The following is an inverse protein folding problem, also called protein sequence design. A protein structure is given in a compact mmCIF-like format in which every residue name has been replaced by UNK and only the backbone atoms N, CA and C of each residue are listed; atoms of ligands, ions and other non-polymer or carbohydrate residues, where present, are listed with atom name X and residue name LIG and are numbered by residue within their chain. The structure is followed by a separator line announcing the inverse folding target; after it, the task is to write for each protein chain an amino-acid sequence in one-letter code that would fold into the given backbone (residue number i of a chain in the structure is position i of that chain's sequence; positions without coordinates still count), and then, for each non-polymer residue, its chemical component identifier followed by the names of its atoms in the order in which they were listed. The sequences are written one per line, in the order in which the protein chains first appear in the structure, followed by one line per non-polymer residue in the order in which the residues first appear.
data_IF_809656584732
#
_entry.id   IF_809656584732
#
_cell.length_a   1.000
_cell.length_b   1.000
_cell.length_c   1.000
_cell.angle_alpha   90.00
_cell.angle_beta   90.00
_cell.angle_gamma   90.00
#
_symmetry.space_group_name_H-M   'P 1'
#
loop_
_entity.id
_entity.type
_entity.pdbx_description
1 polymer ?
#
# COMPACT_ATOMS: atom_id res chain seq x y z
N UNK A 1 18.84 4.52 2.23
CA UNK A 1 18.26 4.36 3.26
C UNK A 1 16.95 3.88 2.34
N UNK A 2 16.23 3.00 3.02
CA UNK A 2 14.65 2.42 2.64
C UNK A 2 13.94 3.17 2.85
N UNK A 3 13.17 3.37 1.49
CA UNK A 3 11.91 3.77 1.76
C UNK A 3 10.60 2.74 1.51
N UNK A 4 9.71 2.69 2.15
CA UNK A 4 8.52 1.92 2.01
C UNK A 4 7.26 1.99 2.02
N UNK A 5 6.69 2.04 1.08
CA UNK A 5 5.67 2.70 0.37
C UNK A 5 4.28 1.85 0.87
N UNK A 6 3.24 2.06 1.67
CA UNK A 6 2.14 1.25 2.02
C UNK A 6 0.90 2.00 0.70
N UNK A 7 0.37 1.17 0.11
CA UNK A 7 -0.11 1.82 -1.11
C UNK A 7 -1.37 0.80 -1.34
N UNK A 8 -2.27 1.49 -1.67
CA UNK A 8 -3.45 0.61 -2.61
C UNK A 8 -4.73 1.77 -2.90
N UNK A 9 -5.05 1.66 -4.21
CA UNK A 9 -5.99 2.20 -4.51
C UNK A 9 -7.01 2.21 -3.76
N UNK A 10 -8.11 0.64 -3.06
CA UNK A 10 -9.13 0.97 -2.23
C UNK A 10 -8.77 1.69 -0.67
N UNK A 11 -9.84 2.18 -0.48
CA UNK A 11 -10.42 2.60 0.85
C UNK A 11 -10.49 1.53 2.20
N UNK A 12 -10.19 1.39 2.93
CA UNK A 12 -10.39 0.84 4.33
C UNK A 12 -9.60 -0.52 4.30
N UNK A 13 -8.07 -0.60 3.58
CA UNK A 13 -7.27 -1.45 3.76
C UNK A 13 -6.68 -1.58 4.64
N UNK A 14 -6.54 -1.03 5.28
CA UNK A 14 -5.38 -0.66 6.58
C UNK A 14 -4.28 -0.12 6.38
N UNK A 15 -4.28 0.74 5.45
CA UNK A 15 -2.60 1.31 5.27
C UNK A 15 -2.08 2.31 6.35
N UNK A 16 -2.92 2.94 6.75
CA UNK A 16 -2.45 4.07 8.14
C UNK A 16 -2.28 3.11 9.06
N UNK A 17 -3.28 2.14 9.49
CA UNK A 17 -3.07 1.00 10.67
C UNK A 17 -1.58 0.57 10.55
N UNK A 18 -1.74 -0.09 9.59
CA UNK A 18 0.08 -0.70 9.04
C UNK A 18 0.82 0.05 9.30
N UNK A 19 0.67 1.22 8.87
CA UNK A 19 1.85 2.25 8.67
C UNK A 19 2.81 2.57 10.37
N UNK A 20 1.45 2.88 10.60
CA UNK A 20 1.88 3.05 11.99
C UNK A 20 2.07 2.41 13.12
N UNK A 21 1.53 0.91 13.20
CA UNK A 21 2.56 -0.20 13.53
C UNK A 21 3.97 -0.93 12.56
N UNK A 22 4.05 -0.79 11.75
CA UNK A 22 5.71 -0.77 10.96
C UNK A 22 6.29 0.48 11.96
N UNK A 23 6.03 1.39 12.03
CA UNK A 23 6.93 2.13 12.34
C UNK A 23 7.47 2.24 13.92
N UNK A 24 6.54 2.09 14.56
CA UNK A 24 6.75 1.64 15.81
C UNK A 24 7.47 0.20 15.93
N UNK A 25 7.29 -1.18 15.33
CA UNK A 25 7.99 -2.27 15.22
C UNK A 25 9.32 -2.08 14.74
N UNK A 26 9.52 -1.15 13.49
CA UNK A 26 11.17 -0.85 13.32
C UNK A 26 11.39 0.01 14.43
N UNK A 27 11.11 0.92 14.95
CA UNK A 27 11.56 1.80 16.18
C UNK A 27 12.12 0.86 17.56
N UNK A 28 11.17 -0.25 17.62
CA UNK A 28 12.04 -1.15 18.22
C UNK A 28 12.57 -1.86 18.15
N UNK A 29 13.01 -2.24 16.93
CA UNK A 29 14.24 -2.98 16.35
C UNK A 29 15.21 -2.16 16.76
N UNK A 30 15.42 -0.82 16.47
CA UNK A 30 16.41 0.09 17.09
C UNK A 30 16.75 1.30 15.90
N UNK A 31 15.61 0.63 14.65
CA UNK A 31 15.82 1.64 13.79
C UNK A 31 15.65 3.75 14.11
N UNK A 32 16.07 4.36 13.33
CA UNK A 32 15.53 5.29 13.20
C UNK A 32 14.55 5.73 12.25
N UNK A 33 13.27 6.12 12.43
CA UNK A 33 11.86 6.32 11.94
C UNK A 33 11.76 7.79 11.51
N UNK A 34 10.87 7.51 10.12
CA UNK A 34 10.24 8.74 9.61
C UNK A 34 8.53 8.55 8.98
N UNK A 35 7.85 8.60 9.69
CA UNK A 35 6.47 8.71 8.57
C UNK A 35 6.02 9.81 8.15
N UNK A 36 5.71 9.20 7.02
CA UNK A 36 5.12 10.18 6.16
C UNK A 36 3.50 10.29 5.53
N UNK A 37 2.68 11.35 5.69
CA UNK A 37 1.71 10.83 5.34
C UNK A 37 1.30 11.94 4.52
N UNK A 38 0.61 10.97 3.04
CA UNK A 38 0.32 11.87 1.87
C UNK A 38 -1.27 12.09 1.89
N UNK A 39 -2.23 11.53 2.95
CA UNK A 39 -3.72 11.15 3.20
C UNK A 39 -4.33 12.21 3.51
N UNK A 40 -4.95 13.23 2.84
CA UNK A 40 -5.58 14.09 3.26
C UNK A 40 -6.67 14.17 4.53
N UNK A 41 -6.80 12.97 4.73
CA UNK A 41 -8.08 13.00 5.79
C UNK A 41 -6.82 12.68 6.89
N UNK A 42 -5.81 12.47 7.01
CA UNK A 42 -4.79 13.07 8.36
C UNK A 42 -5.15 11.91 9.19
N UNK A 43 -5.24 10.61 8.81
CA UNK A 43 -5.24 9.51 10.05
C UNK A 43 -4.33 9.45 10.83
N UNK A 44 -2.97 9.44 10.21
CA UNK A 44 -1.84 9.52 11.00
C UNK A 44 -1.32 10.55 11.71
N UNK A 45 -1.99 11.78 10.97
CA UNK A 45 -1.38 13.06 11.91
C UNK A 45 -2.83 12.70 13.09
N UNK A 46 -4.36 12.61 12.69
CA UNK A 46 -4.36 12.26 13.95
C UNK A 46 -4.26 11.61 14.99
N UNK A 47 -4.20 10.67 14.67
CA UNK A 47 -3.66 9.27 15.74
C UNK A 47 -2.04 10.04 16.68
N UNK A 48 -1.15 10.85 15.94
CA UNK A 48 -0.51 11.38 16.36
C UNK A 48 -0.74 12.21 17.43
N UNK A 49 -1.42 13.26 16.95
CA UNK A 49 -2.16 14.34 18.12
C UNK A 49 -2.65 13.44 19.39
N UNK A 50 -2.96 12.72 19.17
CA UNK A 50 -3.80 12.04 20.48
C UNK A 50 -2.67 10.97 21.27
N UNK A 51 -1.26 10.85 20.41
CA UNK A 51 -0.22 10.22 21.32
C UNK A 51 0.26 10.81 22.52
N UNK A 52 0.87 10.16 23.18
CA UNK A 52 1.50 10.92 24.72
C UNK A 52 3.13 10.89 24.67
N UNK A 53 3.65 10.46 23.16
CA UNK A 53 4.60 9.71 23.51
C UNK A 53 5.54 10.82 21.65
N UNK A 54 6.29 11.62 22.19
CA UNK A 54 6.95 12.73 21.03
C UNK A 54 7.40 11.75 19.58
N UNK A 55 7.88 10.43 19.51
CA UNK A 55 8.01 9.60 18.49
C UNK A 55 7.09 8.99 18.35
N UNK A 56 6.72 8.80 16.97
CA UNK A 56 7.18 8.70 15.97
C UNK A 56 7.62 10.30 15.16
N UNK A 57 8.52 10.72 14.71
CA UNK A 57 8.34 12.09 14.10
C UNK A 57 7.16 11.60 12.93
N UNK A 58 6.39 12.59 12.28
CA UNK A 58 5.25 12.52 11.67
C UNK A 58 4.89 13.69 10.44
N UNK A 59 5.32 13.12 9.74
CA UNK A 59 5.59 14.30 8.46
C UNK A 59 4.12 14.23 7.38
N UNK A 60 3.42 15.43 7.34
CA UNK A 60 2.13 15.51 6.75
C UNK A 60 2.60 15.99 5.53
N UNK A 61 2.53 15.22 4.40
CA UNK A 61 3.11 15.83 2.93
C UNK A 61 2.06 15.33 1.64
N UNK A 62 1.58 16.35 1.24
CA UNK A 62 0.30 16.35 0.55
C UNK A 62 0.94 16.55 -1.42
N UNK A 63 1.64 17.74 -1.19
CA UNK A 63 2.01 18.23 -2.26
C UNK A 63 3.39 17.13 -2.89
N UNK A 64 3.16 16.63 -4.55
CA UNK A 64 4.18 15.60 -5.04
C UNK A 64 5.36 16.15 -4.92
N UNK A 65 5.62 17.29 -5.28
CA UNK A 65 6.68 17.89 -5.53
C UNK A 65 7.68 18.30 -4.44
N UNK A 66 7.07 18.47 -3.40
CA UNK A 66 7.35 18.66 -1.54
C UNK A 66 7.62 17.32 -1.45
N UNK A 67 6.98 15.84 -1.65
CA UNK A 67 7.37 14.81 -1.42
C UNK A 67 8.37 14.37 -2.10
N UNK A 68 8.61 14.29 -3.39
CA UNK A 68 10.06 14.48 -3.75
C UNK A 68 11.08 14.61 -3.13
N UNK A 69 11.27 16.12 -2.93
CA UNK A 69 12.07 16.98 -2.30
C UNK A 69 12.98 16.41 -0.97
N UNK A 70 11.20 15.64 -0.09
CA UNK A 70 12.01 15.19 1.53
C UNK A 70 12.33 13.77 1.26
N UNK A 71 11.59 13.14 0.31
CA UNK A 71 12.40 11.72 -0.22
C UNK A 71 13.83 11.40 -0.50
N UNK A 72 14.20 12.38 -1.50
CA UNK A 72 15.48 13.14 -1.88
C UNK A 72 16.38 13.28 -0.56
N UNK A 73 15.90 14.21 0.55
CA UNK A 73 16.60 14.53 1.09
C UNK A 73 17.24 13.80 2.12
N UNK A 74 16.16 12.75 3.31
CA UNK A 74 16.29 11.60 3.68
C UNK A 74 17.45 11.04 3.21
N UNK A 75 16.88 10.28 1.58
CA UNK A 75 17.71 9.60 1.66
C UNK A 75 19.42 9.35 0.95
N UNK A 76 19.85 11.35 1.05
CA UNK A 76 20.98 11.48 1.28
C UNK A 76 21.51 11.50 2.99
N UNK A 77 20.49 11.84 3.84
CA UNK A 77 20.92 12.10 4.95
C UNK A 77 21.05 10.38 5.86
N UNK A 78 20.68 9.69 5.20
CA UNK A 78 21.62 8.13 5.53
C UNK A 78 21.17 7.70 6.87
N UNK A 79 20.17 8.34 7.74
CA UNK A 79 20.21 8.13 9.34
C UNK A 79 18.83 7.15 9.41
N UNK A 80 17.92 7.08 8.29
CA UNK A 80 16.54 6.83 8.71
C UNK A 80 15.89 5.70 8.00
N UNK A 81 15.04 4.90 8.55
CA UNK A 81 13.64 3.73 7.64
C UNK A 81 12.49 5.15 7.69
N UNK A 82 12.45 5.50 5.95
CA UNK A 82 11.06 6.11 5.80
C UNK A 82 9.31 5.19 5.25
N UNK A 83 9.41 5.37 6.03
CA UNK A 83 7.37 4.66 6.00
C UNK A 83 6.87 5.78 5.25
N UNK A 84 5.94 5.52 4.15
CA UNK A 84 5.13 6.84 3.20
C UNK A 84 3.17 5.83 3.83
N UNK A 85 2.39 6.52 4.84
CA UNK A 85 1.08 6.41 4.16
C UNK A 85 0.72 7.05 3.22
N UNK A 86 0.01 6.71 1.99
CA UNK A 86 -0.29 6.87 1.34
C UNK A 86 -1.96 7.20 0.82
N UNK A 87 -2.79 8.34 0.61
CA UNK A 87 -4.21 7.99 0.17
C UNK A 87 -4.68 6.94 -0.83
N UNK A 88 -6.18 6.20 -0.15
CA UNK A 88 -6.68 5.66 -0.84
C UNK A 88 -7.38 6.46 -2.30
N UNK A 89 -6.76 5.56 -3.42
CA UNK A 89 -6.93 6.37 -4.81
C UNK A 89 -5.69 6.29 -5.58
N UNK A 90 -6.11 7.01 -6.95
CA UNK A 90 -4.81 7.58 -7.69
C UNK A 90 -4.20 9.32 -7.66
N UNK A 91 -3.17 9.68 -7.00
CA UNK A 91 -2.78 10.99 -6.66
C UNK A 91 -1.76 11.04 -7.83
N UNK A 92 -1.26 12.26 -7.57
CA UNK A 92 0.10 12.34 -8.09
C UNK A 92 1.19 12.23 -6.76
N UNK A 93 0.99 12.21 -5.11
CA UNK A 93 1.96 12.19 -4.46
C UNK A 93 1.89 10.68 -4.31
N UNK A 94 0.78 9.78 -4.11
CA UNK A 94 0.92 8.63 -4.44
C UNK A 94 1.94 7.80 -5.28
N UNK A 95 1.75 8.29 -6.50
CA UNK A 95 2.74 8.56 -7.74
C UNK A 95 4.42 8.28 -7.56
N UNK A 96 4.40 9.42 -7.14
CA UNK A 96 5.61 10.00 -6.54
C UNK A 96 6.49 9.23 -5.21
N UNK A 97 5.32 8.63 -4.34
CA UNK A 97 5.82 7.89 -3.22
C UNK A 97 6.51 6.56 -4.03
N UNK A 98 5.68 5.58 -5.07
CA UNK A 98 5.81 4.25 -5.76
C UNK A 98 7.13 4.81 -6.11
N UNK A 99 7.37 6.00 -7.11
CA UNK A 99 8.53 6.03 -7.74
C UNK A 99 9.65 6.12 -6.60
N UNK A 100 9.81 6.75 -5.52
CA UNK A 100 10.89 7.06 -5.00
C UNK A 100 11.30 5.60 -3.66
N UNK A 101 9.63 5.14 -3.85
CA UNK A 101 10.12 3.52 -2.87
C UNK A 101 11.72 2.31 -3.47
N UNK A 102 12.33 1.84 -2.05
CA UNK A 102 12.45 0.84 -2.49
C UNK A 102 11.92 -0.39 -1.94
N UNK A 103 11.05 -0.20 -1.39
CA UNK A 103 9.67 -1.33 -1.27
C UNK A 103 8.19 -0.99 -1.28
N UNK A 104 7.43 -1.18 -1.90
CA UNK A 104 5.93 -1.29 -1.78
C UNK A 104 5.34 -2.62 -1.24
N UNK A 105 4.54 -2.04 -0.13
CA UNK A 105 3.56 -2.82 0.53
C UNK A 105 2.42 -2.59 -0.35
N UNK A 106 1.34 -3.59 -0.39
CA UNK A 106 0.02 -3.34 -0.94
C UNK A 106 -0.78 -4.16 0.15
N UNK A 107 -1.50 -3.53 1.31
CA UNK A 107 -2.56 -4.50 1.91
C UNK A 107 -3.78 -4.58 0.98
N UNK A 108 -4.06 -5.38 1.35
CA UNK A 108 -5.42 -5.90 0.61
C UNK A 108 -6.13 -7.03 1.68
N UNK A 109 -7.90 -6.97 1.50
CA UNK A 109 -8.08 -7.51 2.19
C UNK A 109 -8.40 -9.50 1.49
N UNK A 110 -8.76 -10.41 2.16
CA UNK A 110 -8.89 -11.52 1.74
C UNK A 110 -10.18 -11.70 0.72
N UNK A 111 -10.45 -11.03 -0.01
CA UNK A 111 -12.08 -10.92 -1.13
C UNK A 111 -11.56 -10.42 -2.26
N UNK A 112 -12.04 -11.69 -3.51
CA UNK A 112 -11.80 -11.20 -4.82
C UNK A 112 -11.63 -10.03 -5.17
N UNK A 113 -13.33 -9.27 -5.69
CA UNK A 113 -13.14 -7.64 -4.79
C UNK A 113 -12.17 -6.87 -4.44
N UNK A 114 -11.65 -7.21 -3.37
CA UNK A 114 -10.29 -6.19 -2.68
C UNK A 114 -9.11 -6.79 -3.81
N UNK A 115 -8.52 -7.86 -4.09
CA UNK A 115 -7.90 -8.16 -4.91
C UNK A 115 -7.75 -7.77 -6.44
N UNK A 116 -8.87 -7.31 -7.13
CA UNK A 116 -8.97 -7.35 -8.38
C UNK A 116 -8.82 -5.68 -8.04
N UNK A 117 -9.01 -5.00 -7.03
CA UNK A 117 -8.54 -3.62 -6.69
C UNK A 117 -7.48 -3.34 -6.91
N UNK A 118 -6.52 -4.87 -6.50
CA UNK A 118 -5.36 -4.04 -6.36
C UNK A 118 -4.56 -3.74 -7.79
N UNK A 119 -5.40 -4.40 -9.08
CA UNK A 119 -4.69 -4.57 -10.27
C UNK A 119 -4.11 -2.92 -10.80
N UNK A 120 -4.78 -2.07 -10.47
CA UNK A 120 -3.99 -0.52 -11.10
C UNK A 120 -3.29 -0.24 -10.31
N UNK A 121 -2.94 -0.29 -8.83
CA UNK A 121 -1.83 -0.07 -7.69
C UNK A 121 -0.87 -0.93 -9.03
N UNK A 122 -0.72 -1.92 -8.71
CA UNK A 122 0.04 -3.21 -9.11
C UNK A 122 0.92 -2.63 -10.50
N UNK A 123 -0.04 -1.86 -11.91
CA UNK A 123 0.22 -1.13 -12.73
C UNK A 123 1.28 -0.05 -12.69
N UNK A 124 0.96 0.42 -11.51
CA UNK A 124 1.95 1.61 -11.45
C UNK A 124 3.24 1.42 -10.76
N UNK A 125 3.01 0.34 -10.32
CA UNK A 125 3.99 -0.34 -9.30
C UNK A 125 5.50 -0.29 -10.09
N UNK A 126 4.61 -1.46 -11.12
CA UNK A 126 5.00 -1.94 -12.31
C UNK A 126 6.09 -1.40 -13.27
N UNK A 127 5.24 0.00 -13.70
CA UNK A 127 5.86 1.04 -14.28
C UNK A 127 6.76 1.44 -14.12
N UNK A 128 7.24 1.97 -12.56
CA UNK A 128 8.42 2.30 -11.94
C UNK A 128 9.85 1.11 -11.40
N UNK A 129 9.32 -0.17 -11.96
CA UNK A 129 10.09 -1.15 -11.80
C UNK A 129 10.66 -1.78 -10.16
N UNK A 130 9.66 -1.81 -9.22
CA UNK A 130 9.50 -1.55 -7.90
C UNK A 130 9.31 -2.81 -7.44
N UNK A 131 9.98 -3.33 -6.13
CA UNK A 131 9.90 -4.58 -5.50
C UNK A 131 8.39 -4.09 -4.99
N UNK A 132 7.57 -5.00 -4.30
CA UNK A 132 6.35 -5.19 -3.80
C UNK A 132 6.16 -6.39 -3.08
N UNK A 133 4.74 -6.57 -1.87
CA UNK A 133 4.87 -7.37 -1.72
C UNK A 133 3.06 -7.01 -1.27
N UNK A 134 2.32 -8.17 -1.43
CA UNK A 134 1.04 -7.92 -0.80
C UNK A 134 1.08 -8.45 0.48
N UNK A 135 -0.43 -7.14 1.44
CA UNK A 135 -0.37 -7.85 3.32
C UNK A 135 -1.49 -8.42 3.02
N UNK A 136 -1.43 -9.52 3.14
CA UNK A 136 -3.30 -9.84 3.35
C UNK A 136 -3.29 -9.51 5.06
N UNK A 137 -4.20 -8.70 5.09
CA UNK A 137 -4.47 -7.61 5.84
C UNK A 137 -6.12 -8.04 6.19
N UNK A 138 -6.69 -7.41 7.90
CA UNK A 138 -8.14 -7.81 7.90
C UNK A 138 -8.34 -9.19 8.08
N UNK A 139 -7.83 -10.31 7.89
CA UNK A 139 -8.29 -11.58 7.87
C UNK A 139 -8.65 -12.21 8.58
N UNK A 140 -9.71 -13.19 8.43
CA UNK A 140 -10.35 -13.95 9.69
C UNK A 140 -9.87 -14.69 10.15
N UNK A 141 -10.31 -15.15 11.82
CA UNK A 141 -9.32 -16.11 12.42
C UNK A 141 -9.80 -17.70 12.06
N UNK A 142 -11.02 -17.81 10.89
CA UNK A 142 -10.65 -18.95 10.82
C UNK A 142 -11.74 -19.00 9.50
N UNK A 143 -10.12 -18.89 8.48
CA UNK A 143 -10.54 -18.55 6.86
C UNK A 143 -9.70 -19.61 6.14
N UNK A 144 -9.21 -20.59 6.06
CA UNK A 144 -7.66 -21.11 5.89
C UNK A 144 -8.14 -21.73 4.47
N UNK A 145 -9.46 -21.82 3.92
CA UNK A 145 -9.68 -21.96 3.01
C UNK A 145 -9.99 -20.70 2.13
N UNK A 146 -10.58 -19.57 2.28
CA UNK A 146 -10.11 -18.33 1.90
C UNK A 146 -9.28 -17.83 1.51
N UNK A 147 -8.39 -18.20 2.35
CA UNK A 147 -6.85 -17.45 2.58
C UNK A 147 -6.27 -18.02 1.33
N UNK A 148 -6.29 -19.40 0.87
CA UNK A 148 -5.79 -20.15 0.05
C UNK A 148 -6.16 -19.62 -1.54
N UNK A 149 -7.28 -19.47 -1.33
CA UNK A 149 -8.18 -18.69 -2.62
C UNK A 149 -8.01 -17.42 -2.87
N UNK A 150 -7.46 -16.59 -1.58
CA UNK A 150 -6.99 -15.32 -1.81
C UNK A 150 -5.83 -15.39 -2.33
N UNK A 151 -4.74 -16.06 -1.86
CA UNK A 151 -3.30 -15.98 -2.33
C UNK A 151 -2.92 -16.47 -3.88
N UNK A 152 -3.87 -17.40 -4.27
CA UNK A 152 -3.93 -18.05 -5.41
C UNK A 152 -4.46 -16.67 -6.40
N UNK A 153 -5.37 -16.32 -5.83
CA UNK A 153 -6.17 -15.21 -6.73
C UNK A 153 -5.03 -13.90 -6.99
N UNK A 154 -3.84 -13.32 -5.93
CA UNK A 154 -2.82 -13.04 -5.92
C UNK A 154 -1.78 -13.45 -6.80
N UNK A 155 -1.43 -14.27 -6.48
CA UNK A 155 -0.68 -14.94 -7.73
C UNK A 155 -0.80 -15.36 -9.14
N UNK A 156 -2.15 -14.78 -9.32
CA UNK A 156 -2.77 -15.24 -11.15
C UNK A 156 -2.42 -13.36 -11.24
N UNK A 157 -3.01 -12.25 -10.47
CA UNK A 157 -3.29 -11.15 -10.75
C UNK A 157 -1.50 -10.54 -11.14
N UNK A 158 -1.14 -10.76 -10.04
CA UNK A 158 0.85 -10.72 -10.28
C UNK A 158 1.58 -11.69 -11.37
N UNK A 159 1.06 -12.75 -11.80
CA UNK A 159 1.97 -13.55 -12.22
C UNK A 159 3.15 -13.87 -12.09
N UNK A 160 3.40 -13.99 -10.08
CA UNK A 160 4.66 -14.30 -9.84
C UNK A 160 4.21 -15.30 -8.70
N UNK A 161 5.27 -16.29 -8.02
CA UNK A 161 5.13 -17.23 -7.34
C UNK A 161 4.36 -16.12 -6.27
N UNK A 162 3.50 -17.06 -5.23
CA UNK A 162 2.83 -16.48 -3.78
C UNK A 162 3.89 -16.08 -2.87
N UNK A 163 5.07 -17.34 -2.49
CA UNK A 163 5.72 -16.93 -1.97
C UNK A 163 6.54 -15.95 -1.63
N UNK A 164 6.96 -15.55 -3.13
CA UNK A 164 7.64 -14.31 -2.91
C UNK A 164 6.74 -12.47 -3.10
N UNK A 165 5.61 -12.87 -2.88
CA UNK A 165 4.78 -11.68 -3.29
C UNK A 165 4.26 -11.15 -1.72
N UNK A 166 3.42 -12.13 -1.41
CA UNK A 166 3.21 -12.15 -0.36
C UNK A 166 3.62 -12.30 0.87
N UNK A 167 3.34 -11.32 2.00
CA UNK A 167 3.79 -10.95 3.12
C UNK A 167 3.74 -11.87 4.42
N UNK A 168 4.26 -12.12 5.24
CA UNK A 168 4.27 -13.19 6.38
C UNK A 168 4.91 -12.21 7.27
N UNK A 169 3.81 -12.89 8.07
CA UNK A 169 2.86 -12.92 8.67
C UNK A 169 1.31 -12.46 7.88
N UNK A 170 0.59 -13.15 8.03
CA UNK A 170 -1.22 -12.44 7.90
C UNK A 170 -1.29 -11.85 8.76
N UNK A 171 -1.93 -10.73 8.62
CA UNK A 171 -2.64 -9.71 9.45
C UNK A 171 -3.94 -10.13 10.20
N UNK A 172 -4.54 -10.61 11.13
CA UNK A 172 -5.66 -11.06 11.55
C UNK A 172 -6.18 -9.71 12.30
N UNK A 173 -7.78 -10.22 11.96
CA UNK A 173 -8.36 -8.69 12.10
C UNK A 173 -8.77 -9.05 13.47
N UNK A 174 -8.42 -7.77 14.27
CA UNK A 174 -8.80 -7.89 16.10
C UNK A 174 -8.94 -6.50 16.38
N UNK A 175 -9.16 -6.32 17.57
CA UNK A 175 -10.04 -5.17 18.15
C UNK A 175 -8.56 -4.54 18.59
N UNK A 176 -7.51 -5.41 18.88
CA UNK A 176 -5.97 -4.32 19.38
C UNK A 176 -6.09 -3.28 18.28
N UNK A 177 -6.09 -3.16 17.14
CA UNK A 177 -5.61 -2.68 16.39
C UNK A 177 -6.73 -0.83 16.55
N UNK A 178 -7.78 -1.18 16.76
CA UNK A 178 -8.36 0.01 17.00
C UNK A 178 -8.23 0.71 18.19
N UNK A 179 -8.34 -0.26 19.34
CA UNK A 179 -8.12 0.19 20.63
C UNK A 179 -7.17 1.17 20.86
N UNK A 180 -5.64 0.37 20.48
CA UNK A 180 -4.32 0.95 19.96
C UNK A 180 -4.67 2.21 19.31
N UNK A 181 -5.03 2.42 18.60
CA UNK A 181 -5.39 3.75 17.69
C UNK A 181 -5.91 4.95 18.40
N UNK A 182 -6.56 4.03 18.83
CA UNK A 182 -7.52 4.82 19.44
C UNK A 182 -6.88 5.76 20.57
N UNK A 183 -5.94 5.17 21.31
CA UNK A 183 -5.26 5.61 22.63
C UNK A 183 -4.00 6.29 22.27
N UNK A 184 -3.94 6.36 20.57
CA UNK A 184 -2.39 7.11 20.19
C UNK A 184 -1.25 6.33 20.28
N UNK A 185 -1.76 4.56 20.35
CA UNK A 185 -0.73 3.63 20.55
C UNK A 185 -0.55 3.53 19.30
N UNK A 186 0.54 2.51 19.00
CA UNK A 186 0.24 1.25 18.13
C UNK A 186 0.42 -0.18 18.69
N UNK A 187 -0.25 -1.49 18.44
CA UNK A 187 -0.75 -2.73 18.85
C UNK A 187 0.70 -3.13 19.73
N UNK A 188 1.91 -2.74 19.26
CA UNK A 188 2.81 -3.38 19.75
C UNK A 188 3.62 -2.65 21.39
N UNK A 189 2.74 -1.21 21.49
CA UNK A 189 2.31 -0.61 22.49
C UNK A 189 1.48 -1.01 23.57
N UNK A 190 0.45 -0.80 23.06
CA UNK A 190 -1.21 -1.37 23.80
C UNK A 190 -0.97 -2.85 24.24
N UNK A 191 -0.29 -3.91 23.46
CA UNK A 191 -0.32 -5.24 24.18
C UNK A 191 0.74 -5.59 23.75
N UNK A 192 1.91 -5.47 23.87
CA UNK A 192 2.96 -6.17 23.89
C UNK A 192 2.93 -7.21 23.48
N UNK A 193 2.68 -7.98 24.54
CA UNK A 193 2.68 -9.30 24.17
C UNK A 193 1.37 -10.24 23.56
N UNK A 194 0.59 -9.71 22.71
CA UNK A 194 -0.66 -9.99 22.31
C UNK A 194 -0.26 -10.29 20.74
N UNK A 195 -1.14 -10.96 20.27
CA UNK A 195 -1.17 -11.40 18.97
C UNK A 195 -0.44 -10.85 17.67
N UNK A 196 -1.75 -9.38 17.72
CA UNK A 196 -1.73 -8.76 16.99
C UNK A 196 -0.29 -7.94 17.30
N UNK A 197 0.31 -7.76 18.03
CA UNK A 197 1.84 -7.27 18.17
C UNK A 197 2.67 -7.82 17.44
N UNK A 198 2.77 -9.65 18.05
CA UNK A 198 3.44 -10.34 16.99
C UNK A 198 3.28 -10.80 16.00
N UNK A 199 2.52 -10.41 15.22
CA UNK A 199 1.92 -10.26 13.69
C UNK A 199 2.99 -8.77 13.15
N UNK A 200 2.66 -7.87 13.86
CA UNK A 200 3.24 -6.62 13.25
C UNK A 200 5.34 -7.14 13.50
N UNK A 201 5.57 -6.89 14.61
CA UNK A 201 7.45 -7.55 14.81
C UNK A 201 7.46 -8.29 13.54
N UNK A 202 7.02 -9.46 13.35
CA UNK A 202 7.02 -10.13 12.38
C UNK A 202 7.18 -9.87 10.63
N UNK A 203 6.08 -8.89 10.69
CA UNK A 203 5.78 -8.61 9.68
C UNK A 203 6.63 -7.13 8.89
N UNK A 204 7.20 -6.74 9.97
CA UNK A 204 8.30 -5.84 10.25
C UNK A 204 10.11 -6.65 9.70
N UNK A 205 9.82 -7.62 10.56
CA UNK A 205 10.97 -8.52 10.05
C UNK A 205 11.30 -8.90 8.40
N UNK A 206 9.99 -9.47 7.95
CA UNK A 206 9.71 -9.93 6.83
C UNK A 206 10.43 -9.03 5.97
N UNK A 207 9.75 -7.35 6.03
CA UNK A 207 10.05 -7.16 5.28
C UNK A 207 11.63 -6.23 5.15
N UNK A 208 11.70 -5.94 6.22
CA UNK A 208 13.59 -5.84 6.42
C UNK A 208 14.52 -6.35 5.67
N UNK A 209 13.93 -8.03 6.01
CA UNK A 209 14.59 -9.06 5.28
C UNK A 209 14.54 -8.87 3.71
N UNK A 210 13.32 -8.65 2.82
CA UNK A 210 12.99 -8.15 1.13
C UNK A 210 13.71 -7.01 0.96
N UNK A 211 14.26 -5.80 2.11
CA UNK A 211 15.09 -4.65 1.57
C UNK A 211 16.68 -4.97 1.78
N UNK A 212 17.22 -5.70 2.48
CA UNK A 212 18.35 -6.19 2.49
C UNK A 212 18.81 -7.21 1.03
N UNK A 213 17.49 -8.26 0.85
CA UNK A 213 17.93 -8.78 -0.99
C UNK A 213 17.62 -7.82 -1.62
N UNK A 214 16.74 -6.44 -2.13
CA UNK A 214 16.68 -5.76 -2.95
C UNK A 214 18.12 -4.67 -2.84
N UNK A 215 18.39 -4.40 -2.21
CA UNK A 215 19.36 -3.80 -2.49
C UNK A 215 20.70 -4.34 -2.64
N UNK A 216 20.91 -6.00 -3.12
CA UNK A 216 21.63 -6.97 -3.62
C UNK A 216 21.75 -7.00 -4.71
N UNK A 217 20.35 -6.60 -5.09
CA UNK A 217 19.94 -7.00 -6.69
C UNK A 217 19.82 -5.91 -7.43
N UNK A 218 20.63 -4.77 -7.09
CA UNK A 218 20.39 -3.17 -7.61
C UNK A 218 22.27 -3.28 -8.34
N UNK A 219 23.40 -4.14 -7.83
CA UNK A 219 24.31 -3.74 -8.19
C UNK A 219 24.54 -4.61 -9.66
N UNK A 220 23.34 -5.47 -10.52
CA UNK A 220 24.05 -5.62 -11.30
C UNK A 220 23.52 -4.95 -12.63
N UNK A 221 24.10 -4.64 -13.51
CA UNK A 221 23.64 -3.49 -14.68
C UNK A 221 22.44 -3.74 -15.84
N UNK A 222 21.57 -3.04 -15.55
CA UNK A 222 20.44 -2.82 -16.29
C UNK A 222 21.21 -2.96 -17.51
N UNK A 223 20.73 -3.80 -18.49
CA UNK A 223 20.69 -3.50 -19.66
C UNK A 223 19.52 -3.27 -20.28
N UNK A 224 19.20 -1.50 -20.87
CA UNK A 224 17.69 -1.56 -21.45
C UNK A 224 17.50 -2.41 -22.36
N UNK A 225 16.45 -3.22 -22.59
CA UNK A 225 15.83 -3.84 -23.57
C UNK A 225 14.82 -3.58 -23.59
N UNK A 226 14.26 -2.00 -24.22
CA UNK A 226 13.05 -1.47 -24.66
C UNK A 226 12.19 -2.59 -25.45
N UNK A 227 11.35 -3.33 -24.42
CA UNK A 227 10.10 -4.18 -25.17
C UNK A 227 9.27 -3.06 -25.10
N UNK A 228 8.51 -2.95 -26.52
CA UNK A 228 7.10 -1.98 -26.88
C UNK A 228 6.46 -3.27 -26.40
N UNK A 229 5.96 -2.59 -25.22
CA UNK A 229 4.63 -3.38 -25.08
C UNK A 229 3.47 -3.28 -26.00
N UNK A 230 2.51 -4.35 -26.92
CA UNK A 230 1.20 -4.01 -27.55
C UNK A 230 0.18 -3.43 -26.71
N UNK A 231 -0.26 -2.29 -27.14
CA UNK A 231 -1.63 -2.01 -26.40
C UNK A 231 -2.55 -3.25 -26.77
N UNK A 232 -2.61 -3.88 -25.54
CA UNK A 232 -4.35 -4.83 -25.37
C UNK A 232 -4.91 -3.89 -24.53
N UNK A 233 -5.97 -3.42 -26.22
CA UNK A 233 -7.58 -2.83 -25.91
C UNK A 233 -8.11 -4.12 -25.40
N UNK A 234 -8.65 -4.36 -24.71
CA UNK A 234 -9.68 -5.70 -24.43
C UNK A 234 -11.22 -5.14 -24.96
N UNK A 235 -11.32 -6.66 -25.62
CA UNK A 235 -12.68 -6.63 -26.57
C UNK A 235 -13.96 -5.81 -26.09
N UNK A 236 -13.79 -5.16 -25.02
CA UNK A 236 -15.53 -4.55 -24.58
C UNK A 236 -15.34 -3.17 -24.53
N UNK A 237 -14.19 -2.87 -24.60
CA UNK A 237 -13.38 -0.84 -24.92
C UNK A 237 -14.20 -0.52 -26.14
N UNK A 238 -14.14 -1.49 -27.54
CA UNK A 238 -15.17 -1.13 -28.61
C UNK A 238 -16.19 -0.62 -28.37
N UNK A 239 -16.42 0.73 -28.29
CA UNK A 239 -18.22 1.19 -28.07
C UNK A 239 -18.35 1.25 -29.63
N UNK A 240 -20.02 0.33 -29.60
CA UNK A 240 -20.55 0.11 -31.00
C UNK A 240 -21.35 2.22 -31.25
N UNK A 241 -20.71 1.64 -32.61
CA UNK A 241 -20.87 3.30 -33.38
C UNK A 241 -22.62 3.58 -33.36
N UNK A 242 -22.66 4.61 -32.48
CA UNK A 242 -23.86 5.24 -32.29
C UNK A 242 -24.14 5.50 -34.05
N UNK A 243 -25.08 4.91 -34.74
CA UNK A 243 -25.81 5.53 -36.10
C UNK A 243 -26.82 6.79 -35.62
N UNK A 244 -26.31 8.19 -36.52
CA UNK A 244 -26.63 9.25 -36.36
C UNK A 244 -27.89 9.08 -36.19
N UNK A 245 -28.66 8.50 -37.14
CA UNK A 245 -30.65 8.20 -37.62
C UNK A 245 -31.27 7.52 -37.44
N UNK A 246 -31.35 7.94 -35.43
CA UNK A 246 -32.51 7.48 -34.79
C UNK A 246 -32.84 8.78 -34.26
N UNK A 247 -33.15 9.71 -34.89
CA UNK A 247 -34.02 11.09 -34.39
C UNK A 247 -35.27 10.94 -34.82
N UNK A 248 -36.36 10.48 -34.05
CA UNK A 248 -37.57 10.52 -34.32
C UNK A 248 -38.35 10.25 -33.42
N UNK A 249 -39.32 10.45 -32.80
CA UNK A 249 -40.63 10.33 -32.25
C UNK A 249 -39.85 10.82 -30.54
N UNK A 250 -40.04 12.06 -29.94
CA UNK A 250 -40.47 12.49 -28.41
C UNK A 250 -41.70 13.21 -28.96
N UNK A 251 -43.23 12.67 -29.53
CA UNK A 251 -44.16 14.11 -29.30
C UNK A 251 -44.54 13.90 -27.85
N UNK A 252 -44.60 15.20 -27.41
CA UNK A 252 -45.47 15.71 -25.91
C UNK A 252 -46.76 15.57 -26.05
N UNK A 253 -47.40 15.41 -25.11
CA UNK A 253 -48.78 15.29 -25.25
C UNK A 253 -49.19 16.64 -24.81
N UNK A 254 -49.99 17.42 -25.20
CA UNK A 254 -50.54 18.84 -24.84
C UNK A 254 -52.11 18.48 -23.54
N UNK A 255 -51.46 19.61 -22.96
CA UNK A 255 -52.87 19.91 -21.98
C UNK A 255 -54.16 20.05 -22.32
N UNK A 256 -54.92 18.92 -21.94
CA UNK A 256 -56.27 19.96 -21.87
C UNK A 256 -56.92 19.49 -19.94
#
# INVERSE_FOLDING_TARGET
MPTIVLTTQKGGSGKSTLAISLTLAAIRAGHNVRLIETDPQGTVSNWKRRRPYAAPIVEPIYAARELERRLQSLAQDGAAVTIVDTAGGESAATNSAIRYSDFCLIPTRPSIADIEATAATLRVIRAWHKPFAYVLNQTPIRAAARLAGAENALGNEAALDIADIVARPLIVMRNDHQDALSAGLAVCEHAPGGKSAEEMRALWQWTESRLGNAVAATDEPIIEEFVEIPAIIPKWAARPSFDADSALFLRTPARV
#
